data_IF_220574076355
#
_entry.id   IF_220574076355
#
_cell.length_a   1.000
_cell.length_b   1.000
_cell.length_c   1.000
_cell.angle_alpha   90.00
_cell.angle_beta   90.00
_cell.angle_gamma   90.00
#
_symmetry.space_group_name_H-M   'P 1'
#
loop_
_entity.id
_entity.type
_entity.pdbx_description
1 polymer ?
#
# COMPACT_ATOMS: atom_id res chain seq x y z
N UNK A 1 -12.47 -14.18 -17.67
CA UNK A 1 -13.85 -14.63 -16.76
C UNK A 1 -13.45 -13.99 -15.76
N UNK A 2 -14.94 -12.60 -15.01
CA UNK A 2 -14.32 -12.13 -14.07
C UNK A 2 -15.36 -12.60 -13.39
N UNK A 3 -14.96 -12.69 -11.84
CA UNK A 3 -16.09 -12.68 -10.96
C UNK A 3 -16.13 -11.64 -9.75
N UNK A 4 -17.14 -10.43 -9.78
CA UNK A 4 -17.32 -10.00 -8.94
C UNK A 4 -18.73 -9.40 -9.16
N UNK A 5 -19.27 -8.81 -7.25
CA UNK A 5 -20.93 -8.42 -7.47
C UNK A 5 -20.55 -6.94 -7.99
N UNK A 6 -19.90 -6.06 -7.58
CA UNK A 6 -19.54 -4.35 -7.63
C UNK A 6 -18.18 -3.48 -7.50
N UNK A 7 -18.30 -2.34 -8.42
CA UNK A 7 -16.85 -2.07 -7.87
C UNK A 7 -16.89 -0.92 -7.31
N UNK A 8 -18.04 -0.56 -6.77
CA UNK A 8 -18.04 0.88 -5.87
C UNK A 8 -18.62 0.13 -4.64
N UNK A 9 -18.69 -0.81 -4.19
CA UNK A 9 -18.90 -1.15 -2.69
C UNK A 9 -16.87 -1.96 -2.51
N UNK A 10 -17.89 -2.30 -0.98
CA UNK A 10 -16.41 -2.69 -0.63
C UNK A 10 -16.76 -4.36 -0.39
N UNK A 11 -15.19 -4.97 -0.57
CA UNK A 11 -15.16 -6.50 -1.44
C UNK A 11 -15.80 -7.30 -0.35
N UNK A 12 -16.88 -7.39 0.37
CA UNK A 12 -17.92 -7.76 1.37
C UNK A 12 -17.45 -9.71 1.11
N UNK A 13 -17.97 -10.35 0.23
CA UNK A 13 -18.18 -11.60 0.06
C UNK A 13 -16.48 -11.84 -0.32
N UNK A 14 -15.18 -11.16 -0.59
CA UNK A 14 -13.77 -11.60 -0.57
C UNK A 14 -13.57 -11.55 0.77
N UNK A 15 -13.74 -10.36 1.52
CA UNK A 15 -13.66 -10.22 2.87
C UNK A 15 -13.57 -11.54 4.06
N UNK A 16 -15.38 -11.75 3.86
CA UNK A 16 -15.87 -13.19 4.21
C UNK A 16 -15.25 -14.40 4.26
N UNK A 17 -14.71 -14.64 3.15
CA UNK A 17 -14.10 -15.25 2.37
C UNK A 17 -12.59 -15.69 3.15
N UNK A 18 -11.94 -14.52 3.32
CA UNK A 18 -10.93 -14.31 3.65
C UNK A 18 -11.09 -14.88 5.58
N UNK A 19 -11.97 -14.49 6.05
CA UNK A 19 -12.16 -14.22 7.54
C UNK A 19 -12.32 -15.84 7.48
N UNK A 20 -13.37 -16.31 6.50
CA UNK A 20 -13.71 -18.41 6.75
C UNK A 20 -12.46 -18.81 6.38
N UNK A 21 -11.73 -18.62 5.53
CA UNK A 21 -10.25 -19.39 5.21
C UNK A 21 -8.98 -18.86 6.32
N UNK A 22 -8.51 -18.09 6.74
CA UNK A 22 -7.78 -18.07 8.22
C UNK A 22 -8.42 -17.49 9.50
N UNK A 23 -8.24 -18.95 10.19
CA UNK A 23 -8.51 -18.95 11.82
C UNK A 23 -8.15 -17.57 12.15
N UNK A 24 -6.94 -17.11 12.09
CA UNK A 24 -6.07 -15.93 13.05
C UNK A 24 -6.40 -14.40 12.17
N UNK A 25 -7.50 -14.39 11.21
CA UNK A 25 -7.84 -13.30 10.64
C UNK A 25 -9.80 -13.41 10.95
N UNK A 26 -10.30 -12.34 11.43
CA UNK A 26 -11.23 -11.73 11.24
C UNK A 26 -11.80 -10.38 10.54
N UNK A 27 -13.07 -10.89 10.06
CA UNK A 27 -13.51 -9.67 8.97
C UNK A 27 -14.64 -9.10 9.85
N UNK A 28 -14.60 -7.35 10.31
CA UNK A 28 -15.61 -6.97 10.75
C UNK A 28 -16.88 -6.67 9.65
N UNK A 29 -18.07 -7.06 9.45
CA UNK A 29 -18.84 -7.18 8.21
C UNK A 29 -19.18 -5.39 8.28
N UNK A 30 -19.40 -5.08 6.45
CA UNK A 30 -19.76 -3.60 6.07
C UNK A 30 -18.71 -2.60 6.85
N UNK A 31 -17.55 -2.80 7.15
CA UNK A 31 -16.67 -2.00 7.34
C UNK A 31 -14.99 -2.09 6.85
N UNK A 32 -15.21 -3.15 5.76
CA UNK A 32 -13.80 -3.28 5.04
C UNK A 32 -12.92 -3.50 6.33
N UNK A 33 -13.18 -3.74 6.97
CA UNK A 33 -11.53 -3.99 8.17
C UNK A 33 -11.50 -5.34 8.97
N UNK A 34 -10.72 -5.74 8.15
CA UNK A 34 -9.81 -7.05 8.08
C UNK A 34 -8.63 -6.87 9.41
N UNK A 35 -8.94 -7.20 10.72
CA UNK A 35 -8.08 -7.53 11.54
C UNK A 35 -7.18 -9.02 12.04
N UNK A 36 -6.00 -9.18 12.70
CA UNK A 36 -5.90 -9.81 13.41
C UNK A 36 -6.08 -9.98 14.61
N UNK A 37 -6.72 -11.58 14.88
CA UNK A 37 -7.94 -11.85 16.20
C UNK A 37 -6.46 -12.78 17.24
N UNK A 38 -5.47 -12.65 16.93
CA UNK A 38 -4.55 -13.14 17.58
C UNK A 38 -4.11 -12.02 18.44
N UNK A 39 -3.69 -10.89 17.71
CA UNK A 39 -3.21 -9.39 18.54
C UNK A 39 -3.79 -9.43 19.40
N UNK A 40 -2.84 -9.24 21.06
CA UNK A 40 -3.12 -9.18 22.01
C UNK A 40 -2.95 -7.71 22.65
N UNK A 41 -2.73 -6.59 22.19
CA UNK A 41 -2.58 -5.61 22.73
C UNK A 41 -1.28 -4.98 23.51
N UNK A 42 -0.43 -5.82 23.18
CA UNK A 42 1.04 -5.73 24.34
C UNK A 42 2.00 -4.81 23.44
N UNK A 43 2.09 -4.80 22.27
CA UNK A 43 2.56 -3.76 21.34
C UNK A 43 2.20 -3.08 20.70
N UNK A 44 3.21 -1.94 19.91
CA UNK A 44 2.36 -1.04 18.69
C UNK A 44 1.59 -1.81 17.81
N UNK A 45 0.35 -1.73 17.57
CA UNK A 45 -0.65 -1.77 16.31
C UNK A 45 0.16 -1.39 15.19
N UNK A 46 0.86 -2.05 13.90
CA UNK A 46 0.39 -1.10 12.73
C UNK A 46 -0.72 -1.58 12.12
N UNK A 47 -1.58 -0.05 11.32
CA UNK A 47 -1.95 -0.51 10.27
C UNK A 47 -2.43 0.26 8.78
N UNK A 48 -2.45 -0.25 7.74
CA UNK A 48 -2.53 0.60 6.70
C UNK A 48 -4.38 0.19 5.77
N UNK A 49 -4.07 0.58 4.92
CA UNK A 49 -5.19 0.19 4.13
C UNK A 49 -5.24 0.85 2.55
N UNK A 50 -6.23 1.08 1.98
CA UNK A 50 -6.74 1.30 0.60
C UNK A 50 -7.74 1.18 -0.05
N UNK A 51 -8.17 1.25 -1.11
CA UNK A 51 -9.24 0.37 -2.00
C UNK A 51 -8.61 -0.81 -2.49
N UNK A 52 -9.56 -1.48 -2.32
CA UNK A 52 -9.70 -3.32 -3.07
C UNK A 52 -8.86 -3.47 -4.87
N UNK A 53 -8.40 -4.35 -4.89
CA UNK A 53 -7.70 -4.93 -6.42
C UNK A 53 -6.02 -5.11 -6.47
N UNK A 54 -5.60 -4.34 -5.41
CA UNK A 54 -4.26 -4.66 -4.96
C UNK A 54 -3.84 -6.42 -4.39
N UNK A 55 -5.03 -7.03 -3.97
CA UNK A 55 -4.72 -8.35 -2.92
C UNK A 55 -3.41 -9.32 -3.91
N UNK A 56 -2.63 -9.11 -2.80
CA UNK A 56 -2.90 -9.66 -1.10
C UNK A 56 -2.61 -7.90 -0.61
N UNK A 57 -2.58 -6.74 -0.95
CA UNK A 57 -2.54 -5.65 -0.64
C UNK A 57 -3.71 -5.43 -0.11
N UNK A 58 -4.05 -5.00 1.64
CA UNK A 58 -3.80 -5.37 2.51
C UNK A 58 -3.38 -6.21 3.34
N UNK A 59 -4.75 -6.64 3.10
CA UNK A 59 -5.42 -8.17 3.85
C UNK A 59 -4.46 -9.54 3.99
N UNK A 60 -3.50 -9.81 2.57
CA UNK A 60 -2.65 -10.69 2.88
C UNK A 60 -1.64 -10.44 4.28
N UNK A 61 -1.01 -9.15 4.83
CA UNK A 61 -0.44 -8.74 5.28
C UNK A 61 -0.93 -8.35 6.47
N UNK A 62 -1.82 -8.78 7.22
CA UNK A 62 -2.55 -8.69 8.20
C UNK A 62 -2.07 -9.97 9.45
N UNK A 63 -1.64 -9.62 10.53
CA UNK A 63 -0.91 -11.19 11.16
C UNK A 63 -0.28 -10.37 12.15
N UNK A 64 0.45 -11.61 12.87
CA UNK A 64 1.81 -11.21 13.90
C UNK A 64 2.64 -11.08 13.38
N UNK A 65 3.16 -9.73 13.47
CA UNK A 65 5.00 -9.53 13.08
C UNK A 65 4.44 -8.47 12.05
N UNK A 66 3.04 -8.24 11.26
CA UNK A 66 3.07 -7.31 10.09
C UNK A 66 1.85 -6.28 10.77
N UNK A 67 0.82 -5.97 9.95
CA UNK A 67 0.03 -5.38 10.36
C UNK A 67 -0.60 -6.35 11.36
N UNK A 68 -2.01 -5.65 12.58
CA UNK A 68 -2.46 -5.44 13.62
C UNK A 68 -3.86 -5.55 12.14
N UNK A 69 -4.12 -4.71 11.35
CA UNK A 69 -5.37 -4.74 11.08
C UNK A 69 -4.97 -3.86 9.45
N UNK A 70 -5.94 -4.38 8.54
CA UNK A 70 -5.70 -3.56 7.35
C UNK A 70 -7.41 -2.99 6.90
N UNK A 71 -7.90 -1.28 5.96
CA UNK A 71 -9.04 -1.62 6.19
C UNK A 71 -8.70 -1.11 4.58
N UNK A 72 -9.87 -1.48 4.22
CA UNK A 72 -10.17 -2.00 2.53
C UNK A 72 -11.20 -1.05 2.27
N UNK A 73 -10.84 -0.38 1.02
CA UNK A 73 -12.35 0.35 0.55
C UNK A 73 -13.03 -0.12 -1.04
N UNK A 74 -14.13 0.04 -1.73
CA UNK A 74 -14.23 -0.19 -3.01
C UNK A 74 -13.13 -0.18 -3.49
N UNK A 75 -12.84 -0.86 -4.45
CA UNK A 75 -12.15 -0.89 -5.80
C UNK A 75 -11.73 0.32 -6.44
N UNK A 76 -10.18 0.34 -5.90
CA UNK A 76 -9.56 1.44 -6.20
C UNK A 76 -9.83 2.67 -5.68
N UNK A 77 -10.68 2.61 -4.93
CA UNK A 77 -10.83 3.82 -3.47
C UNK A 77 -10.79 3.39 -2.75
N UNK A 78 -10.05 4.60 -1.65
CA UNK A 78 -9.73 4.13 -0.31
C UNK A 78 -10.68 3.97 0.52
N UNK A 79 -10.71 3.39 1.99
CA UNK A 79 -11.68 3.44 2.98
C UNK A 79 -12.30 4.65 3.45
N UNK A 80 -13.38 4.82 3.71
CA UNK A 80 -13.77 6.05 4.28
C UNK A 80 -13.13 6.37 5.61
N UNK A 81 -12.86 7.88 5.97
CA UNK A 81 -12.45 8.05 7.03
C UNK A 81 -12.84 7.05 8.33
N UNK A 82 -14.18 7.41 8.62
CA UNK A 82 -15.32 6.96 9.91
C UNK A 82 -14.89 5.16 10.02
N UNK A 83 -14.51 4.58 8.86
CA UNK A 83 -13.71 2.99 8.37
C UNK A 83 -12.12 3.23 9.91
N UNK A 84 -11.84 3.97 8.77
CA UNK A 84 -10.31 4.42 9.41
C UNK A 84 -9.75 4.30 10.67
N UNK A 85 -11.04 5.52 11.23
CA UNK A 85 -10.97 5.26 12.76
C UNK A 85 -11.45 4.71 13.53
N UNK A 86 -12.24 3.93 12.80
CA UNK A 86 -12.79 2.59 13.94
C UNK A 86 -11.67 1.64 14.12
N UNK A 87 -10.93 1.08 12.70
CA UNK A 87 -10.05 0.01 12.80
C UNK A 87 -8.93 0.33 14.20
N UNK A 88 -8.40 2.55 13.85
CA UNK A 88 -7.37 2.88 15.08
C UNK A 88 -8.02 2.30 16.48
N UNK A 89 -9.47 3.21 16.55
CA UNK A 89 -10.25 2.80 17.39
C UNK A 89 -10.01 1.40 18.25
N UNK A 90 -9.75 0.39 17.54
CA UNK A 90 -10.60 -1.07 17.92
C UNK A 90 -9.09 -1.68 18.34
N UNK A 91 -7.76 -0.98 17.63
CA UNK A 91 -6.59 -2.12 18.04
C UNK A 91 -5.95 -0.97 18.81
N UNK A 92 -6.48 0.17 19.06
CA UNK A 92 -5.60 0.85 20.10
C UNK A 92 -5.77 0.39 21.24
N UNK A 93 -4.36 0.26 22.52
CA UNK A 93 -4.59 0.01 23.71
C UNK A 93 -2.97 0.76 24.74
N UNK A 94 -3.18 2.14 23.94
CA UNK A 94 -2.60 3.30 24.56
C UNK A 94 -1.05 2.50 25.03
N UNK A 95 -0.59 2.39 23.92
CA UNK A 95 1.10 2.49 23.03
C UNK A 95 0.84 3.48 22.16
N UNK A 96 -0.06 3.95 21.16
CA UNK A 96 0.03 4.83 20.44
C UNK A 96 -0.85 3.29 19.26
N UNK A 97 -0.48 4.31 17.70
CA UNK A 97 -1.17 3.28 17.01
C UNK A 97 -0.13 4.01 15.95
N UNK A 98 0.62 2.75 14.92
CA UNK A 98 1.04 3.54 13.98
C UNK A 98 0.58 3.39 12.59
N UNK A 99 0.32 4.11 11.70
CA UNK A 99 -0.17 4.22 10.24
C UNK A 99 0.46 3.87 9.04
N UNK A 100 0.28 3.55 8.11
CA UNK A 100 1.12 3.47 6.65
C UNK A 100 0.28 3.55 5.48
N UNK A 101 0.27 4.49 5.08
CA UNK A 101 -0.48 5.28 4.17
C UNK A 101 0.30 5.41 2.52
N UNK A 102 -0.34 4.99 1.97
CA UNK A 102 0.33 5.02 0.39
C UNK A 102 0.17 6.26 0.08
N UNK A 103 1.02 7.09 -1.05
CA UNK A 103 0.55 8.65 -1.68
C UNK A 103 0.17 8.41 -2.53
N UNK A 104 -1.27 8.23 -2.14
CA UNK A 104 -2.49 8.79 -2.58
C UNK A 104 -3.00 10.23 -1.77
N UNK A 105 -4.30 10.57 -3.47
CA UNK A 105 -4.67 12.08 -2.54
C UNK A 105 -5.81 11.77 -1.73
N UNK A 106 -6.42 10.66 -2.75
CA UNK A 106 -7.96 9.96 -2.01
C UNK A 106 -7.80 9.53 -0.71
N UNK A 107 -6.07 8.96 -0.81
CA UNK A 107 -5.81 7.90 0.21
C UNK A 107 -5.37 8.99 1.58
N UNK A 108 -4.28 9.73 1.15
CA UNK A 108 -4.43 10.57 1.98
C UNK A 108 -5.20 11.86 2.95
N UNK A 109 -6.68 11.88 2.03
CA UNK A 109 -7.51 12.61 2.75
C UNK A 109 -8.08 11.90 3.50
N UNK A 110 -8.35 10.47 3.29
CA UNK A 110 -9.20 9.87 4.38
C UNK A 110 -8.91 9.50 5.73
N UNK A 111 -7.40 9.09 5.43
CA UNK A 111 -6.38 8.43 6.42
C UNK A 111 -6.04 10.08 7.27
N UNK A 112 -5.68 11.08 6.89
CA UNK A 112 -5.22 12.23 7.43
C UNK A 112 -6.75 12.81 8.40
N UNK A 113 -7.29 12.36 7.92
CA UNK A 113 -8.91 13.05 8.67
C UNK A 113 -9.42 12.15 10.05
N UNK A 114 -9.32 10.82 9.94
CA UNK A 114 -9.44 9.65 10.44
C UNK A 114 -7.79 10.07 11.46
N UNK A 115 -7.12 10.05 11.23
CA UNK A 115 -5.58 10.62 12.28
C UNK A 115 -6.08 11.46 12.84
N UNK A 116 -6.62 12.60 12.11
CA UNK A 116 -7.00 13.94 13.52
C UNK A 116 -8.09 13.17 13.82
N UNK A 117 -9.28 12.66 13.70
CA UNK A 117 -9.90 12.82 14.57
C UNK A 117 -9.76 11.53 15.70
N UNK A 118 -8.75 10.70 15.87
CA UNK A 118 -8.51 10.24 16.62
C UNK A 118 -7.28 11.05 17.43
N UNK A 119 -6.88 11.81 17.11
CA UNK A 119 -6.03 12.57 18.17
C UNK A 119 -6.67 13.54 18.61
N UNK A 120 -7.62 14.04 18.29
CA UNK A 120 -8.67 14.57 18.88
C UNK A 120 -9.53 13.97 20.07
N UNK A 121 -9.37 12.65 20.26
CA UNK A 121 -10.03 11.29 20.95
C UNK A 121 -8.56 10.83 21.96
N UNK A 122 -7.52 11.24 22.17
CA UNK A 122 -6.19 11.61 22.69
C UNK A 122 -5.64 10.31 22.50
N UNK A 123 -5.66 9.76 21.18
CA UNK A 123 -5.20 8.16 20.96
C UNK A 123 -3.99 9.07 19.78
N UNK A 124 -2.38 8.23 20.66
CA UNK A 124 -1.22 8.90 19.98
C UNK A 124 -1.36 8.26 18.46
N UNK A 125 -1.35 8.48 17.74
CA UNK A 125 -1.62 8.18 16.22
C UNK A 125 0.08 8.84 15.38
N UNK A 126 1.25 8.01 15.04
CA UNK A 126 2.03 8.93 14.16
C UNK A 126 1.61 7.69 12.86
N UNK A 127 2.55 8.75 12.21
CA UNK A 127 2.19 7.95 10.64
C UNK A 127 3.21 8.01 9.71
N UNK A 128 3.18 6.98 8.35
CA UNK A 128 4.87 7.31 7.28
C UNK A 128 3.66 7.21 6.11
N UNK A 129 4.14 8.33 4.99
CA UNK A 129 3.42 8.36 3.44
C UNK A 129 4.56 7.42 2.48
N UNK A 130 4.00 5.90 2.63
CA UNK A 130 5.08 5.35 1.66
C UNK A 130 5.01 6.26 -0.22
N UNK A 131 6.31 6.60 -0.53
CA UNK A 131 6.90 7.29 -1.58
C UNK A 131 7.77 6.57 -2.67
N UNK A 132 7.57 5.24 -3.04
CA UNK A 132 8.70 4.40 -3.63
C UNK A 132 8.39 4.68 -4.65
N UNK A 133 7.60 5.16 -5.79
CA UNK A 133 7.81 4.73 -7.22
C UNK A 133 8.63 6.10 -7.71
N UNK A 134 9.14 5.60 -8.49
CA UNK A 134 10.32 6.44 -8.75
C UNK A 134 10.06 6.94 -10.03
N UNK A 135 9.04 6.45 -10.93
CA UNK A 135 8.30 6.56 -11.80
C UNK A 135 8.21 8.11 -12.74
N UNK A 136 8.24 9.03 -11.81
CA UNK A 136 8.09 10.81 -12.05
C UNK A 136 9.49 11.13 -10.98
N UNK A 137 10.33 11.62 -11.75
CA UNK A 137 11.18 12.71 -10.70
C UNK A 137 11.02 13.78 -11.29
N UNK A 138 11.62 15.01 -10.56
CA UNK A 138 11.64 16.49 -9.84
C UNK A 138 12.06 17.01 -11.52
N UNK A 139 12.43 16.52 -12.50
CA UNK A 139 13.42 16.82 -13.49
C UNK A 139 12.36 16.81 -15.11
N UNK A 140 11.39 15.91 -14.94
CA UNK A 140 10.73 16.31 -16.01
C UNK A 140 9.29 15.87 -15.69
N UNK A 141 9.06 15.76 -14.31
CA UNK A 141 7.57 15.67 -14.28
C UNK A 141 6.94 16.15 -12.77
N UNK A 142 6.32 17.31 -12.91
CA UNK A 142 5.84 17.91 -11.36
C UNK A 142 4.58 17.25 -10.59
N UNK A 143 4.44 15.72 -10.58
CA UNK A 143 3.59 14.84 -10.18
C UNK A 143 4.54 14.40 -8.72
N UNK A 144 3.88 13.58 -8.19
CA UNK A 144 4.16 13.00 -6.51
C UNK A 144 4.71 12.08 -6.87
N UNK A 145 5.27 11.36 -5.99
CA UNK A 145 6.14 10.14 -6.31
C UNK A 145 4.69 8.71 -5.09
N UNK A 146 4.47 8.14 -6.04
CA UNK A 146 3.19 6.88 -5.76
C UNK A 146 3.93 6.14 -4.29
N UNK A 147 3.06 5.52 -3.59
CA UNK A 147 2.99 4.21 -3.10
C UNK A 147 2.83 3.65 -2.98
N UNK A 148 3.69 2.24 -4.01
CA UNK A 148 3.55 1.06 -4.42
C UNK A 148 3.77 0.11 -3.98
N UNK A 149 4.43 -1.38 -4.44
CA UNK A 149 5.18 -2.19 -3.89
C UNK A 149 5.83 -2.31 -2.61
N UNK A 150 6.63 -1.20 -2.74
CA UNK A 150 7.95 -0.94 -1.71
C UNK A 150 7.24 -0.79 -0.23
N UNK A 151 5.77 -0.25 0.25
CA UNK A 151 5.38 -0.03 1.04
C UNK A 151 5.03 -1.23 1.73
N UNK A 152 5.09 -2.44 0.92
CA UNK A 152 5.28 -3.50 1.81
C UNK A 152 6.46 -4.02 2.70
N UNK A 153 7.43 -3.46 2.58
CA UNK A 153 8.78 -3.62 3.11
C UNK A 153 8.25 -2.70 4.28
N UNK A 154 7.81 -1.62 4.22
CA UNK A 154 6.97 -0.65 6.07
C UNK A 154 6.56 -2.02 6.41
N UNK A 155 5.25 -2.43 6.50
CA UNK A 155 4.43 -3.55 6.78
C UNK A 155 5.29 -4.45 7.69
N UNK A 156 6.41 -4.65 6.64
CA UNK A 156 7.65 -6.15 7.29
C UNK A 156 7.99 -5.39 8.45
N UNK A 157 8.88 -4.45 7.90
CA UNK A 157 9.88 -4.23 9.30
C UNK A 157 9.38 -3.46 10.51
N UNK A 158 8.75 -2.19 10.23
CA UNK A 158 7.72 -2.05 11.43
C UNK A 158 7.21 -3.01 11.87
N UNK A 159 6.25 -3.50 11.10
CA UNK A 159 5.71 -4.49 12.05
C UNK A 159 6.12 -5.55 13.09
N UNK A 160 7.80 -6.16 12.38
CA UNK A 160 8.96 -7.03 12.92
C UNK A 160 9.20 -5.90 14.16
N UNK A 161 9.53 -5.11 13.73
CA UNK A 161 9.93 -4.27 15.13
C UNK A 161 9.19 -3.54 16.62
N UNK A 162 8.08 -3.42 15.71
CA UNK A 162 6.61 -3.13 16.99
C UNK A 162 6.57 -4.62 17.64
N UNK A 163 6.31 -5.95 16.78
CA UNK A 163 6.22 -7.47 17.75
C UNK A 163 7.62 -7.57 18.73
N UNK A 164 8.66 -7.02 18.39
CA UNK A 164 9.63 -7.09 19.77
C UNK A 164 9.73 -5.64 20.73
N UNK A 165 8.69 -5.32 20.47
CA UNK A 165 8.16 -3.76 21.35
C UNK A 165 8.59 -2.62 21.37
N UNK A 166 9.15 -2.25 20.11
CA UNK A 166 9.43 -1.01 19.64
C UNK A 166 8.42 -0.24 19.92
N UNK A 167 8.34 0.81 20.76
CA UNK A 167 7.65 1.94 21.08
C UNK A 167 7.61 3.31 19.93
N UNK A 168 6.40 3.77 20.32
CA UNK A 168 5.33 4.36 18.78
C UNK A 168 6.91 5.48 18.67
N UNK A 169 7.70 5.66 18.77
CA UNK A 169 8.65 6.93 18.63
C UNK A 169 9.75 6.14 18.06
N UNK A 170 9.91 5.15 18.48
CA UNK A 170 11.23 4.19 17.76
C UNK A 170 10.57 3.46 16.32
N UNK A 171 9.49 3.35 16.31
CA UNK A 171 8.82 2.85 14.80
C UNK A 171 8.81 4.10 14.12
N UNK A 172 8.51 5.21 14.49
CA UNK A 172 8.28 6.53 13.98
C UNK A 172 9.77 6.72 13.24
N UNK A 173 10.56 6.63 14.40
CA UNK A 173 11.98 7.06 13.73
C UNK A 173 12.83 6.00 13.21
N UNK A 174 12.49 4.49 13.18
CA UNK A 174 12.69 3.70 11.60
C UNK A 174 11.91 3.69 10.57
N UNK A 175 10.41 4.25 10.43
CA UNK A 175 10.15 4.24 9.24
C UNK A 175 10.49 5.76 8.46
N UNK A 176 10.77 6.50 9.35
CA UNK A 176 11.36 7.86 8.88
C UNK A 176 12.81 7.61 8.06
N UNK A 177 13.48 6.40 8.88
CA UNK A 177 14.85 6.07 8.13
C UNK A 177 14.83 5.16 6.83
N UNK A 178 13.50 4.30 6.94
CA UNK A 178 13.47 3.20 6.21
C UNK A 178 12.86 3.47 4.58
N UNK A 179 11.72 4.51 4.94
CA UNK A 179 10.92 5.25 3.55
C UNK A 179 11.74 5.64 2.32
N UNK A 180 13.03 6.51 3.08
CA UNK A 180 13.63 7.13 1.76
C UNK A 180 13.96 6.01 1.09
N UNK A 181 14.46 5.22 1.73
CA UNK A 181 15.69 4.05 0.88
C UNK A 181 14.57 3.10 -0.21
N UNK A 182 13.48 3.10 -0.19
CA UNK A 182 12.76 2.31 -0.76
C UNK A 182 12.27 3.03 -2.10
N UNK A 183 12.64 2.48 -3.04
CA UNK A 183 12.66 2.20 -4.64
C UNK A 183 11.94 1.55 -5.63
N UNK A 184 10.65 2.06 -6.29
CA UNK A 184 10.54 1.23 -7.18
C UNK A 184 10.06 1.26 -8.55
N UNK A 185 10.22 0.87 -9.70
CA UNK A 185 9.79 1.33 -10.97
C UNK A 185 8.93 -0.26 -11.46
N UNK A 186 8.03 0.42 -12.18
CA UNK A 186 7.02 -0.47 -12.54
C UNK A 186 6.60 -0.51 -14.16
N UNK A 187 6.52 -1.16 -14.64
CA UNK A 187 6.11 -1.84 -16.27
C UNK A 187 4.75 -2.24 -16.59
N UNK A 188 4.05 -2.10 -17.50
CA UNK A 188 2.58 -2.42 -17.68
C UNK A 188 2.44 -2.75 -18.93
N UNK A 189 2.57 -4.27 -19.42
CA UNK A 189 1.99 -4.94 -20.79
C UNK A 189 0.45 -4.88 -21.42
N UNK A 190 0.13 -5.10 -20.62
CA UNK A 190 -1.56 -4.47 -20.76
C UNK A 190 -2.56 -3.79 -19.77
N UNK A 191 -3.10 -3.01 -20.03
CA UNK A 191 -3.99 -2.21 -19.03
C UNK A 191 -5.16 -3.27 -18.19
N UNK A 192 -5.34 -2.26 -17.13
CA UNK A 192 -6.52 -3.16 -16.34
C UNK A 192 -7.64 -2.87 -17.51
N UNK A 193 -8.28 -4.38 -17.25
CA UNK A 193 -10.11 -4.28 -17.80
C UNK A 193 -11.07 -3.96 -17.14
N UNK A 194 -11.90 -3.30 -17.25
CA UNK A 194 -12.47 -3.06 -16.50
C UNK A 194 -14.32 -3.88 -17.02
N UNK A 195 -15.18 -4.04 -15.79
CA UNK A 195 -16.76 -4.76 -16.24
C UNK A 195 -17.07 -3.79 -17.47
N UNK A 196 -17.06 -2.72 -17.16
CA UNK A 196 -18.54 -1.81 -18.64
C UNK A 196 -17.18 -0.95 -19.25
N UNK A 197 -15.93 -0.81 -18.69
CA UNK A 197 -15.04 -0.37 -20.00
C UNK A 197 -14.24 -0.84 -20.61
N UNK A 198 -13.64 -0.72 -22.14
CA UNK A 198 -12.94 -1.70 -22.64
C UNK A 198 -11.32 -2.15 -21.85
N UNK A 199 -10.92 -1.08 -21.33
CA UNK A 199 -9.53 -0.50 -20.52
C UNK A 199 -9.10 0.65 -19.47
N UNK A 200 -8.51 0.68 -18.78
CA UNK A 200 -7.77 1.64 -17.92
C UNK A 200 -7.33 2.77 -18.67
N UNK A 201 -6.51 2.78 -19.73
CA UNK A 201 -5.94 3.34 -20.92
C UNK A 201 -5.74 2.15 -21.80
N UNK A 202 -5.58 2.75 -23.00
CA UNK A 202 -4.96 2.11 -24.51
C UNK A 202 -3.40 1.60 -24.72
N UNK A 203 -3.47 0.88 -25.44
CA UNK A 203 -1.90 0.32 -25.53
C UNK A 203 -2.08 -0.89 -26.36
N UNK A 204 -1.37 -0.66 -27.75
CA UNK A 204 -1.48 -1.62 -28.68
C UNK A 204 -0.64 -3.42 -28.34
N UNK A 205 -0.66 -4.00 -28.74
CA UNK A 205 -0.12 -5.35 -28.52
C UNK A 205 1.19 -5.44 -28.86
N UNK A 206 1.77 -4.93 -29.46
CA UNK A 206 3.38 -4.18 -29.35
C UNK A 206 3.76 -3.21 -28.30
N UNK A 207 3.23 -2.31 -27.53
CA UNK A 207 3.78 -1.92 -26.77
C UNK A 207 3.57 -2.02 -25.17
N UNK A 208 4.48 -1.27 -24.55
CA UNK A 208 4.88 -1.52 -22.82
C UNK A 208 4.50 -0.11 -22.42
N UNK A 209 4.17 0.26 -21.12
CA UNK A 209 3.68 1.34 -20.67
C UNK A 209 4.88 1.65 -19.22
N UNK A 210 6.23 2.34 -19.47
CA UNK A 210 7.01 2.77 -18.17
C UNK A 210 6.35 3.00 -16.99
N UNK A 211 6.26 2.80 -16.24
CA UNK A 211 6.41 3.91 -14.68
C UNK A 211 4.87 4.16 -14.32
N UNK A 212 4.49 2.60 -14.35
CA UNK A 212 2.77 3.00 -14.38
C UNK A 212 2.33 3.09 -13.25
N UNK A 213 1.12 3.88 -12.57
CA UNK A 213 0.61 3.33 -11.25
C UNK A 213 -0.16 1.96 -10.60
N UNK A 214 -0.71 2.15 -9.97
CA UNK A 214 -1.46 0.51 -9.26
C UNK A 214 -2.80 0.84 -9.52
N UNK A 215 -3.61 1.81 -10.13
CA UNK A 215 -5.25 1.86 -10.57
C UNK A 215 -5.73 2.34 -11.63
N UNK A 216 -4.30 1.44 -12.57
CA UNK A 216 -4.34 1.75 -13.75
C UNK A 216 -4.10 3.05 -14.40
N UNK A 217 -3.35 4.20 -13.94
CA UNK A 217 -2.94 5.25 -14.36
C UNK A 217 -2.35 5.15 -15.88
N UNK A 218 -1.88 5.90 -16.83
CA UNK A 218 -1.40 5.89 -17.87
C UNK A 218 -0.06 5.74 -16.97
N UNK A 219 1.53 4.93 -17.54
CA UNK A 219 2.41 5.20 -17.60
C UNK A 219 3.11 6.69 -18.05
N UNK A 220 4.46 6.91 -17.30
CA UNK A 220 4.99 8.25 -18.11
C UNK A 220 5.58 8.17 -19.17
N UNK A 221 5.48 6.93 -20.13
CA UNK A 221 6.80 6.53 -21.54
C UNK A 221 6.23 4.88 -21.73
N UNK A 222 5.53 5.25 -22.96
CA UNK A 222 5.33 4.03 -24.04
C UNK A 222 6.15 3.92 -25.13
N UNK A 223 6.77 2.36 -24.80
CA UNK A 223 7.58 2.18 -26.33
C UNK A 223 6.99 0.40 -26.85
N UNK A 224 7.86 0.39 -27.30
CA UNK A 224 7.28 -1.13 -28.42
C UNK A 224 7.89 -2.12 -27.72
N UNK A 225 7.31 -3.04 -27.50
CA UNK A 225 7.73 -4.42 -26.88
C UNK A 225 8.97 -5.08 -27.98
N UNK A 226 9.65 -5.18 -27.33
CA UNK A 226 11.11 -5.93 -27.40
C UNK A 226 11.39 -7.30 -26.98
N UNK A 227 11.96 -7.55 -25.97
CA UNK A 227 11.81 -8.50 -25.01
C UNK A 227 11.78 -7.93 -23.27
N UNK A 228 11.94 -9.05 -22.91
CA UNK A 228 12.08 -8.84 -20.92
C UNK A 228 13.13 -8.61 -20.97
N UNK A 229 14.14 -9.08 -21.53
CA UNK A 229 15.46 -8.47 -20.68
C UNK A 229 15.75 -6.96 -21.25
N UNK A 230 15.02 -6.23 -22.17
CA UNK A 230 15.24 -5.06 -22.45
C UNK A 230 14.33 -4.16 -21.50
N UNK A 231 13.43 -5.03 -21.02
CA UNK A 231 12.67 -4.61 -20.47
C UNK A 231 13.05 -4.08 -18.62
N UNK A 232 14.10 -5.26 -18.72
CA UNK A 232 14.66 -4.98 -16.91
C UNK A 232 15.65 -4.31 -17.04
N UNK A 233 16.58 -3.87 -18.44
CA UNK A 233 17.40 -3.21 -18.69
C UNK A 233 16.97 -1.49 -18.14
N UNK A 234 16.05 -1.58 -18.68
CA UNK A 234 15.62 0.05 -18.46
C UNK A 234 15.44 0.20 -17.05
N UNK A 235 14.48 -0.94 -16.53
CA UNK A 235 13.94 -0.98 -14.98
C UNK A 235 15.57 -0.39 -13.91
N UNK A 236 16.11 -1.42 -14.35
CA UNK A 236 17.53 -1.20 -13.92
C UNK A 236 18.39 -0.05 -14.06
N UNK A 237 17.87 0.36 -14.99
CA UNK A 237 19.04 1.65 -15.49
C UNK A 237 18.50 2.78 -14.58
N UNK A 238 16.79 2.80 -14.71
CA UNK A 238 16.38 4.02 -13.91
C UNK A 238 16.60 4.07 -12.43
N UNK A 239 16.31 2.43 -11.82
CA UNK A 239 17.15 2.32 -10.14
C UNK A 239 17.92 2.84 -10.04
N UNK A 240 18.97 2.62 -10.91
CA UNK A 240 20.21 2.79 -10.82
C UNK A 240 20.73 3.88 -10.72
N UNK A 241 19.91 5.28 -11.96
CA UNK A 241 20.29 6.60 -11.78
C UNK A 241 19.48 7.01 -10.71
N UNK A 242 18.64 6.68 -9.63
CA UNK A 242 17.99 7.29 -8.37
C UNK A 242 19.08 6.94 -7.36
N UNK A 243 19.53 5.21 -6.98
CA UNK A 243 19.69 5.22 -6.24
C UNK A 243 21.54 5.54 -6.17
N UNK A 244 22.02 5.57 -7.37
CA UNK A 244 23.19 5.69 -7.44
C UNK A 244 24.48 4.47 -7.40
N UNK A 245 24.03 3.23 -7.08
CA UNK A 245 24.78 2.54 -6.79
C UNK A 245 26.00 2.19 -7.11
N UNK A 246 27.14 2.42 -6.43
CA UNK A 246 28.34 1.49 -7.09
C UNK A 246 28.83 0.48 -7.14
N UNK A 247 29.22 -0.29 -7.98
CA UNK A 247 29.72 -1.64 -8.30
C UNK A 247 31.06 -1.74 -7.08
N UNK A 248 30.70 -2.42 -6.13
CA UNK A 248 32.00 -2.15 -5.09
C UNK A 248 32.86 -3.27 -5.57
N UNK A 249 34.30 -2.56 -5.85
CA UNK A 249 35.66 -3.10 -6.04
C UNK A 249 35.06 -4.20 -5.30
N UNK A 250 35.41 -5.46 -5.83
CA UNK A 250 36.05 -6.63 -5.20
C UNK A 250 37.13 -6.46 -4.99
N UNK A 251 37.47 -6.33 -3.30
CA UNK A 251 38.72 -6.20 -2.63
C UNK A 251 39.48 -7.65 -2.91
#
# INVERSE_FOLDING_TARGET
MKFYTSTNEIPEEMLKGIDLTYPQLTYLPETGILYDNTYNEKTVPIISGGGSGHEPAHVGYVGSGMLAAAVTGPLFIPPKSKNILKAIRQVNSGKGVFVIIKNFEADLKEFNEAIKEARNEGIDVRYIVSHDDISVNAYNFHKRHRGVAGTILLHKILGAFAKEGGSIDEIEQLALSLSPEIYTLGVALAPVHFPHQKTSFVLAEDEVSFGIGIHGEPGYRVEKFEDSERIAVELVNKLKAEINWQKKKSK
#
